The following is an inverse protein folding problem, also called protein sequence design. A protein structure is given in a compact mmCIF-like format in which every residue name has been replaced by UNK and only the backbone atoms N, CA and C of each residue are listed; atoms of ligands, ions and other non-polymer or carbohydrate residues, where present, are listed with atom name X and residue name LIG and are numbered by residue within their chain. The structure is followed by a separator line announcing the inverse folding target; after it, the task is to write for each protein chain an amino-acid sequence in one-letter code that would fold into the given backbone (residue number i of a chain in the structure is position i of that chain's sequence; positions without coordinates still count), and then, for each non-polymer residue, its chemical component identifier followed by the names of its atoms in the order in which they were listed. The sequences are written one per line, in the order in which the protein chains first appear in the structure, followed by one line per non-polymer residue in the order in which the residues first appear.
data_IF_569085544490
#
_entry.id   IF_569085544490
#
_cell.length_a   1.000
_cell.length_b   1.000
_cell.length_c   1.000
_cell.angle_alpha   90.00
_cell.angle_beta   90.00
_cell.angle_gamma   90.00
#
_symmetry.space_group_name_H-M   'P 1'
#
loop_
_entity.id
_entity.type
_entity.pdbx_description
1 polymer ?
#
# COMPACT_ATOMS: atom_id res chain seq x y z
N UNK A 1 -19.19 5.01 -14.21
CA UNK A 1 -19.15 5.30 -15.98
C UNK A 1 -17.66 5.00 -16.28
N UNK A 2 -16.71 5.59 -15.27
CA UNK A 2 -15.95 6.33 -15.69
C UNK A 2 -14.74 5.09 -16.02
N UNK A 3 -14.35 4.05 -14.64
CA UNK A 3 -14.19 2.96 -14.85
C UNK A 3 -14.55 2.11 -15.85
N UNK A 4 -15.40 1.79 -16.61
CA UNK A 4 -15.74 0.80 -17.57
C UNK A 4 -15.08 1.26 -18.63
N UNK A 5 -14.80 2.72 -19.22
CA UNK A 5 -13.94 3.27 -20.00
C UNK A 5 -12.89 3.13 -19.90
N UNK A 6 -12.50 3.44 -19.15
CA UNK A 6 -10.83 2.65 -18.86
C UNK A 6 -10.33 1.27 -19.10
N UNK A 7 -11.08 0.50 -18.19
CA UNK A 7 -10.92 -0.70 -18.71
C UNK A 7 -10.99 -1.10 -20.44
N UNK A 8 -11.48 -0.27 -21.21
CA UNK A 8 -11.42 -0.28 -22.80
C UNK A 8 -10.33 0.20 -23.32
N UNK A 9 -9.50 0.72 -22.59
CA UNK A 9 -8.64 1.54 -23.47
C UNK A 9 -7.36 1.11 -22.71
N UNK A 10 -6.67 1.15 -21.43
CA UNK A 10 -5.67 0.64 -20.56
C UNK A 10 -5.79 -0.51 -19.47
N UNK A 11 -5.07 -0.65 -18.90
CA UNK A 11 -4.61 -0.88 -17.64
C UNK A 11 -5.49 -0.17 -15.92
N UNK A 12 -5.90 -0.55 -15.06
CA UNK A 12 -6.58 0.33 -14.62
C UNK A 12 -5.23 0.73 -13.50
N UNK A 13 -4.98 2.11 -13.15
CA UNK A 13 -4.62 2.44 -11.86
C UNK A 13 -4.84 2.77 -10.54
N UNK A 14 -4.66 1.71 -9.51
CA UNK A 14 -5.07 2.06 -8.15
C UNK A 14 -4.44 2.28 -7.15
N UNK A 15 -4.88 3.04 -6.27
CA UNK A 15 -3.75 2.92 -4.88
C UNK A 15 -4.54 2.57 -3.69
N UNK A 16 -3.84 2.13 -2.42
CA UNK A 16 -4.59 1.64 -1.31
C UNK A 16 -3.90 2.73 -0.69
N UNK A 17 -4.32 3.34 0.78
CA UNK A 17 -2.82 4.25 1.65
C UNK A 17 -3.06 3.36 2.91
N UNK A 18 -1.77 3.25 3.62
CA UNK A 18 -1.82 2.66 5.22
C UNK A 18 -0.78 3.28 5.94
N UNK A 19 -1.55 3.65 7.32
CA UNK A 19 -1.16 4.11 8.25
C UNK A 19 0.06 3.27 8.64
N UNK A 20 0.88 3.69 8.89
CA UNK A 20 2.59 2.84 9.47
C UNK A 20 2.12 2.72 11.18
N UNK A 21 1.14 3.01 11.82
CA UNK A 21 1.13 3.25 13.27
C UNK A 21 1.32 1.77 14.11
N UNK A 22 0.45 1.13 13.73
CA UNK A 22 0.27 -0.17 14.67
C UNK A 22 1.12 -1.18 14.30
N UNK A 23 1.03 -2.64 14.76
CA UNK A 23 1.00 -3.90 13.77
C UNK A 23 0.02 -4.44 12.85
N UNK A 24 0.09 -4.89 12.08
CA UNK A 24 -0.52 -5.55 10.82
C UNK A 24 -0.74 -6.77 11.52
N UNK A 25 -3.05 -7.22 11.89
CA UNK A 25 -3.00 -8.83 12.35
C UNK A 25 -3.52 -8.83 11.05
N UNK A 26 -4.12 -10.29 11.50
CA UNK A 26 -4.82 -10.86 10.51
C UNK A 26 -6.18 -10.15 9.88
N UNK A 27 -6.70 -9.87 10.33
CA UNK A 27 -7.50 -8.41 9.48
C UNK A 27 -6.87 -8.08 8.30
N UNK A 28 -5.55 -7.66 8.24
CA UNK A 28 -4.79 -7.26 6.95
C UNK A 28 -5.04 -8.08 5.86
N UNK A 29 -5.61 -8.96 5.77
CA UNK A 29 -6.10 -10.32 4.54
C UNK A 29 -6.64 -9.73 3.94
N UNK A 30 -8.12 -9.05 4.61
CA UNK A 30 -9.04 -8.46 4.04
C UNK A 30 -9.00 -7.77 3.06
N UNK A 31 -7.88 -5.96 3.09
CA UNK A 31 -7.50 -5.34 2.43
C UNK A 31 -6.78 -6.06 1.19
N UNK A 32 -5.40 -6.68 1.54
CA UNK A 32 -4.59 -7.59 0.65
C UNK A 32 -5.20 -8.85 -0.15
N UNK A 33 -6.56 -8.91 -0.03
CA UNK A 33 -7.14 -10.03 -1.01
C UNK A 33 -7.85 -9.01 -2.26
N UNK A 34 -8.04 -7.78 -2.02
CA UNK A 34 -8.75 -7.09 -2.88
C UNK A 34 -7.49 -6.47 -3.47
N UNK A 35 -6.33 -6.31 -3.50
CA UNK A 35 -4.74 -5.97 -3.86
C UNK A 35 -4.63 -6.99 -4.71
N UNK A 36 -4.57 -8.47 -4.16
CA UNK A 36 -4.84 -9.34 -5.09
C UNK A 36 -5.64 -9.48 -6.34
N UNK A 37 -6.67 -9.46 -5.85
CA UNK A 37 -7.66 -8.98 -7.06
C UNK A 37 -7.19 -8.15 -7.96
N UNK A 38 -6.73 -7.26 -7.66
CA UNK A 38 -6.28 -5.93 -8.70
C UNK A 38 -5.36 -6.04 -9.63
N UNK A 39 -3.99 -6.68 -8.46
CA UNK A 39 -3.24 -7.46 -9.13
C UNK A 39 -3.31 -8.74 -10.15
N UNK A 40 -3.77 -9.62 -9.81
CA UNK A 40 -4.56 -10.03 -10.92
C UNK A 40 -4.88 -10.26 -12.19
N UNK A 41 -5.84 -8.89 -12.13
CA UNK A 41 -6.55 -8.12 -13.32
C UNK A 41 -6.09 -7.24 -13.70
N UNK A 42 -4.66 -7.51 -13.73
CA UNK A 42 -3.47 -6.41 -14.58
C UNK A 42 -3.60 -5.09 -14.05
N UNK A 43 -4.10 -4.29 -12.96
CA UNK A 43 -3.72 -3.81 -13.06
C UNK A 43 -2.63 -3.12 -11.87
N UNK A 44 -2.31 -1.55 -12.10
CA UNK A 44 -0.97 -1.21 -11.38
C UNK A 44 -1.43 -0.23 -10.58
N UNK A 45 -0.92 -1.32 -9.19
CA UNK A 45 -1.51 -0.85 -7.89
C UNK A 45 -0.17 -0.28 -7.26
N UNK A 46 -0.29 0.76 -6.65
CA UNK A 46 0.47 1.85 -5.62
C UNK A 46 -0.16 1.33 -4.01
N UNK A 47 0.55 0.88 -3.15
CA UNK A 47 0.43 1.11 -2.30
C UNK A 47 1.07 2.31 -1.24
N UNK A 48 0.36 3.30 -0.91
CA UNK A 48 1.13 4.51 -0.21
C UNK A 48 1.18 4.34 1.41
N UNK A 49 2.26 4.41 1.71
CA UNK A 49 2.92 4.22 3.79
C UNK A 49 2.74 5.74 3.72
N UNK A 50 1.48 5.84 4.77
CA UNK A 50 1.33 7.46 4.93
C UNK A 50 1.54 7.49 6.72
N UNK A 51 3.11 7.78 6.23
CA UNK A 51 4.25 7.93 7.41
C UNK A 51 4.00 9.72 8.24
N UNK A 52 3.44 10.27 6.91
CA UNK A 52 3.47 12.01 7.55
C UNK A 52 1.96 11.79 8.27
N UNK A 53 1.42 11.21 8.05
CA UNK A 53 -0.29 10.73 8.84
C UNK A 53 0.24 10.31 10.28
N UNK A 54 0.72 9.06 9.90
CA UNK A 54 1.38 8.69 11.30
C UNK A 54 2.23 9.33 11.96
N UNK A 55 3.14 9.94 11.66
CA UNK A 55 3.68 11.30 12.44
C UNK A 55 2.49 12.45 13.26
N UNK A 56 1.70 12.75 12.39
CA UNK A 56 0.88 13.46 12.95
C UNK A 56 -0.35 13.14 13.61
N UNK A 57 -0.92 11.77 13.92
CA UNK A 57 -1.58 10.67 14.11
C UNK A 57 -0.59 10.63 15.72
N UNK A 58 0.52 10.41 15.48
CA UNK A 58 1.20 10.30 17.32
C UNK A 58 2.41 10.89 17.36
N UNK A 59 2.40 12.36 17.27
CA UNK A 59 3.04 13.01 17.93
C UNK A 59 4.01 13.07 18.35
N UNK A 60 4.36 11.55 19.21
CA UNK A 60 5.18 11.39 20.50
C UNK A 60 6.13 10.23 19.90
N UNK A 61 6.30 9.31 18.24
CA UNK A 61 6.80 8.77 17.52
C UNK A 61 8.15 8.79 17.07
N UNK A 62 9.42 8.88 17.08
CA UNK A 62 10.43 9.14 16.65
C UNK A 62 10.40 8.98 15.13
N UNK A 63 10.58 9.64 14.17
CA UNK A 63 10.89 9.98 12.80
C UNK A 63 11.91 8.42 12.62
N UNK A 64 12.61 8.16 13.33
CA UNK A 64 13.35 6.68 12.90
C UNK A 64 12.71 5.50 13.60
N UNK A 65 11.68 5.60 14.17
CA UNK A 65 10.50 4.38 14.79
C UNK A 65 9.76 3.96 13.70
N UNK A 66 9.46 5.98 13.13
CA UNK A 66 8.13 5.23 11.80
C UNK A 66 9.11 4.95 10.44
N UNK A 67 10.35 5.56 9.94
CA UNK A 67 11.08 4.56 9.07
C UNK A 67 11.04 3.26 9.03
N UNK A 68 11.51 2.67 10.20
CA UNK A 68 11.29 1.49 10.74
C UNK A 68 9.76 0.80 10.92
N UNK A 69 8.93 1.21 11.14
CA UNK A 69 7.60 0.82 11.00
C UNK A 69 7.37 0.78 9.14
N UNK A 70 7.94 1.28 8.44
CA UNK A 70 7.52 1.64 7.10
C UNK A 70 7.90 0.37 6.30
N UNK A 71 9.09 0.41 6.88
CA UNK A 71 10.25 -0.82 6.17
C UNK A 71 9.27 -2.50 7.29
N UNK A 72 8.77 -2.21 7.78
CA UNK A 72 7.78 -3.56 8.84
C UNK A 72 6.79 -3.78 7.92
N UNK A 73 5.82 -2.50 7.32
CA UNK A 73 4.95 -3.05 6.85
C UNK A 73 5.04 -3.01 5.23
N UNK A 74 5.96 -2.59 4.53
CA UNK A 74 6.56 -2.90 3.54
C UNK A 74 6.83 -4.42 3.15
N UNK A 75 7.89 -5.34 4.22
CA UNK A 75 8.23 -6.86 4.11
C UNK A 75 6.87 -7.45 4.64
N UNK A 76 5.67 -7.12 5.56
CA UNK A 76 4.82 -7.89 5.92
C UNK A 76 3.84 -8.10 4.78
N UNK A 77 3.66 -6.89 4.00
CA UNK A 77 2.47 -6.64 2.58
C UNK A 77 2.98 -6.86 1.90
N UNK A 78 4.25 -7.40 1.87
CA UNK A 78 5.46 -8.27 0.37
C UNK A 78 5.05 -9.50 0.31
N UNK A 79 5.07 -10.24 1.69
CA UNK A 79 5.08 -11.19 2.35
C UNK A 79 3.81 -11.84 2.38
N UNK A 80 2.88 -11.22 2.36
CA UNK A 80 0.82 -11.57 2.51
C UNK A 80 0.75 -11.45 1.33
N UNK A 81 1.20 -10.80 0.08
CA UNK A 81 0.79 -10.85 -1.25
C UNK A 81 1.52 -12.16 -1.88
N UNK A 82 2.97 -12.12 -1.77
CA UNK A 82 3.42 -13.54 -2.13
C UNK A 82 3.05 -14.83 -1.27
N UNK A 83 2.35 -14.77 -0.32
CA UNK A 83 1.73 -16.25 0.42
C UNK A 83 0.02 -16.37 -0.21
N UNK A 84 -0.75 -15.17 -0.97
CA UNK A 84 -1.83 -15.31 -1.87
C UNK A 84 -1.41 -16.06 -2.86
N UNK A 85 -0.30 -15.63 -3.42
CA UNK A 85 0.57 -16.05 -4.61
C UNK A 85 -0.23 -15.25 -6.37
N UNK A 86 0.28 -14.23 -5.72
CA UNK A 86 -0.20 -13.19 -6.83
C UNK A 86 1.42 -12.60 -7.71
N UNK A 87 1.38 -12.10 -8.63
CA UNK A 87 2.60 -11.26 -9.33
C UNK A 87 2.49 -9.97 -8.39
N UNK A 88 4.00 -9.48 -8.18
CA UNK A 88 4.45 -8.16 -8.07
C UNK A 88 4.67 -7.42 -8.87
N UNK A 89 5.28 -7.96 -10.06
CA UNK A 89 5.33 -6.62 -11.18
C UNK A 89 4.75 -5.24 -11.39
N UNK A 90 3.72 -4.94 -11.07
CA UNK A 90 2.88 -4.01 -11.39
C UNK A 90 2.64 -3.24 -10.07
N UNK A 91 3.27 -3.87 -8.73
CA UNK A 91 2.67 -3.42 -7.31
C UNK A 91 4.25 -2.18 -7.16
N UNK A 92 3.67 -0.89 -6.71
CA UNK A 92 4.75 0.52 -6.34
C UNK A 92 4.30 0.38 -4.81
N UNK A 93 5.25 1.17 -4.30
CA UNK A 93 5.48 1.04 -2.98
C UNK A 93 5.81 2.64 -2.89
N UNK A 94 5.17 3.60 -2.34
CA UNK A 94 5.76 4.98 -2.10
C UNK A 94 5.46 5.57 -0.48
N UNK A 95 6.14 6.28 -0.37
CA UNK A 95 6.26 6.66 1.36
C UNK A 95 5.41 8.31 0.73
N UNK A 96 4.88 8.87 2.13
CA UNK A 96 4.02 10.10 2.04
C UNK A 96 4.98 10.83 1.87
N UNK A 97 6.04 11.16 2.67
CA UNK A 97 7.03 11.98 2.51
C UNK A 97 7.97 12.33 1.54
N UNK A 98 7.55 11.63 0.43
CA UNK A 98 8.66 11.10 -0.63
C UNK A 98 8.02 12.53 -1.68
N UNK A 99 6.89 13.27 -1.54
CA UNK A 99 5.89 13.74 -2.09
C UNK A 99 4.99 15.04 -1.53
N UNK A 100 4.87 14.75 -0.13
CA UNK A 100 4.05 15.52 0.81
C UNK A 100 4.18 17.00 1.68
N UNK A 101 5.97 16.65 1.61
CA UNK A 101 6.66 18.06 2.44
C UNK A 101 7.36 18.80 1.73
N UNK A 102 6.95 18.59 0.23
CA UNK A 102 8.08 19.44 -1.02
C UNK A 102 6.33 20.30 -1.84
#
# INVERSE_FOLDING_TARGET
ERLKEILKERELKVYWGTATTGKPHVAYFVPMSKIADFLKAGCEVTILFADLHAYLDNMKAPWELLELRVQYYEQIIKAMLESIGVPLDKLKFVKGTDYQLS
#
